data_IF_945872828981
#
_entry.id   IF_945872828981
#
_cell.length_a   1.000
_cell.length_b   1.000
_cell.length_c   1.000
_cell.angle_alpha   90.00
_cell.angle_beta   90.00
_cell.angle_gamma   90.00
#
_symmetry.space_group_name_H-M   'P 1'
#
loop_
_entity.id
_entity.type
_entity.pdbx_description
1 polymer ?
#
# COMPACT_ATOMS: atom_id res chain seq x y z
N UNK A 1 -6.04 1.93 29.79
CA UNK A 1 -7.42 1.90 28.73
C UNK A 1 -6.92 2.52 27.44
N UNK A 2 -5.65 2.12 26.64
CA UNK A 2 -5.62 3.17 25.56
C UNK A 2 -5.47 2.41 24.31
N UNK A 3 -5.04 1.08 24.85
CA UNK A 3 -4.46 0.18 23.50
C UNK A 3 -6.13 -0.14 22.42
N UNK A 4 -7.25 -0.56 23.82
CA UNK A 4 -8.46 -0.55 22.89
C UNK A 4 -8.56 0.74 21.70
N UNK A 5 -8.48 1.87 21.63
CA UNK A 5 -8.77 3.16 21.10
C UNK A 5 -7.92 3.22 19.23
N UNK A 6 -6.71 2.53 19.64
CA UNK A 6 -5.84 2.58 18.25
C UNK A 6 -5.90 1.39 17.55
N UNK A 7 -6.95 -0.06 18.24
CA UNK A 7 -6.98 -0.83 17.57
C UNK A 7 -8.18 -0.82 17.27
N UNK A 8 -9.49 0.09 17.66
CA UNK A 8 -10.57 0.40 17.18
C UNK A 8 -10.32 1.43 15.98
N UNK A 9 -9.69 2.51 15.88
CA UNK A 9 -9.30 3.38 15.29
C UNK A 9 -8.68 2.62 13.63
N UNK A 10 -8.29 1.73 13.56
CA UNK A 10 -7.22 1.01 12.93
C UNK A 10 -8.36 0.07 12.15
N UNK A 11 -9.24 -0.87 12.54
CA UNK A 11 -10.03 -1.48 12.58
C UNK A 11 -11.15 -0.97 11.56
N UNK A 12 -11.51 0.51 12.28
CA UNK A 12 -12.85 1.01 11.32
C UNK A 12 -12.16 1.67 10.11
N UNK A 13 -10.95 1.59 10.08
CA UNK A 13 -10.10 2.35 8.36
C UNK A 13 -10.34 0.91 7.55
N UNK A 14 -9.90 -0.31 8.22
CA UNK A 14 -10.16 -1.33 7.35
C UNK A 14 -11.11 -1.93 7.17
N UNK A 15 -12.38 -1.45 8.06
CA UNK A 15 -13.75 -2.39 7.88
C UNK A 15 -14.36 -1.44 6.73
N UNK A 16 -14.07 0.00 6.73
CA UNK A 16 -14.68 1.08 5.93
C UNK A 16 -14.43 0.47 4.39
N UNK A 17 -13.03 -0.10 4.40
CA UNK A 17 -12.74 -0.67 2.86
C UNK A 17 -13.14 -1.89 2.10
N UNK A 18 -13.53 -2.96 3.31
CA UNK A 18 -14.30 -4.48 3.21
C UNK A 18 -15.81 -4.15 2.96
N UNK A 19 -16.32 -2.91 3.21
CA UNK A 19 -17.81 -2.72 2.76
C UNK A 19 -18.23 -2.23 1.61
N UNK A 20 -17.62 -1.50 1.07
CA UNK A 20 -17.45 -0.98 -0.58
C UNK A 20 -17.21 -2.07 -1.80
N UNK A 21 -17.39 -3.60 -1.20
CA UNK A 21 -17.17 -4.37 -2.26
C UNK A 21 -18.52 -5.03 -2.34
N UNK A 22 -19.42 -4.63 -2.42
CA UNK A 22 -20.75 -5.45 -2.51
C UNK A 22 -21.64 -4.68 -3.96
N UNK A 23 -21.55 -3.86 -4.27
CA UNK A 23 -21.73 -3.04 -5.73
C UNK A 23 -21.45 -3.69 -6.60
N UNK A 24 -22.83 -4.51 -7.41
CA UNK A 24 -22.71 -4.98 -8.38
C UNK A 24 -22.35 -4.81 -9.50
N UNK A 25 -21.11 -4.07 -10.18
CA UNK A 25 -21.40 -3.70 -11.66
C UNK A 25 -21.31 -4.98 -12.31
N UNK A 26 -22.49 -4.96 -13.33
CA UNK A 26 -22.69 -6.04 -14.63
C UNK A 26 -21.76 -5.10 -15.78
N UNK A 27 -21.52 -6.27 -16.52
CA UNK A 27 -20.51 -5.58 -17.43
C UNK A 27 -21.49 -5.61 -18.66
N UNK A 28 -21.40 -4.20 -19.04
CA UNK A 28 -22.28 -3.96 -20.22
C UNK A 28 -21.35 -3.55 -21.09
N UNK A 29 -21.03 -4.60 -22.21
CA UNK A 29 -20.15 -4.31 -23.67
C UNK A 29 -20.68 -3.19 -24.08
N UNK A 30 -19.72 -2.50 -24.34
CA UNK A 30 -20.52 -1.08 -25.16
C UNK A 30 -18.79 -0.85 -26.60
N UNK A 31 -19.53 -1.48 -27.79
CA UNK A 31 -18.25 -1.14 -28.54
C UNK A 31 -18.26 0.20 -29.25
N UNK A 32 -17.07 0.55 -28.98
CA UNK A 32 -16.61 1.51 -29.82
C UNK A 32 -14.95 1.86 -30.08
N UNK A 33 -14.80 2.41 -32.10
CA UNK A 33 -13.93 1.84 -32.55
C UNK A 33 -12.54 2.88 -32.11
N UNK A 34 -11.40 2.40 -31.80
CA UNK A 34 -10.44 3.64 -32.55
C UNK A 34 -9.51 3.95 -31.70
N UNK A 35 -8.56 3.58 -31.43
CA UNK A 35 -7.27 3.68 -30.91
C UNK A 35 -6.26 2.52 -30.27
N UNK A 36 -6.11 1.78 -30.99
CA UNK A 36 -5.52 0.55 -30.90
C UNK A 36 -4.04 0.91 -30.89
N UNK A 37 -3.25 1.64 -31.17
CA UNK A 37 -2.05 2.04 -30.59
C UNK A 37 -1.80 2.61 -29.60
N UNK A 38 -2.52 3.14 -28.29
CA UNK A 38 -2.29 4.28 -27.33
C UNK A 38 -2.69 3.40 -26.07
N UNK A 39 -3.97 2.46 -26.23
CA UNK A 39 -4.06 1.62 -25.23
C UNK A 39 -3.27 0.52 -25.19
N UNK A 40 -2.67 -0.30 -25.76
CA UNK A 40 -1.36 -1.69 -25.81
C UNK A 40 -0.35 -0.62 -24.83
N UNK A 41 0.29 0.75 -24.98
CA UNK A 41 1.28 1.39 -24.40
C UNK A 41 0.72 1.46 -22.71
N UNK A 42 -0.59 2.18 -23.05
CA UNK A 42 -1.19 2.35 -21.51
C UNK A 42 -1.47 1.47 -20.48
N UNK A 43 -1.78 0.33 -20.71
CA UNK A 43 -1.77 -0.88 -20.62
C UNK A 43 -0.59 -1.60 -20.08
N UNK A 44 0.18 -1.19 -20.98
CA UNK A 44 1.74 -2.02 -20.54
C UNK A 44 2.45 -1.14 -19.65
N UNK A 45 2.32 0.14 -19.62
CA UNK A 45 2.81 0.79 -18.08
C UNK A 45 2.17 0.83 -16.80
N UNK A 46 1.09 0.69 -17.04
CA UNK A 46 0.41 0.32 -15.50
C UNK A 46 0.47 -1.34 -15.19
N UNK A 47 0.87 -2.09 -15.91
CA UNK A 47 1.13 -3.46 -15.65
C UNK A 47 2.85 -3.31 -14.80
N UNK A 48 3.42 -2.68 -15.83
CA UNK A 48 5.17 -1.94 -15.07
C UNK A 48 5.13 -1.63 -13.58
N UNK A 49 4.39 -0.84 -13.88
CA UNK A 49 4.18 -0.13 -12.79
C UNK A 49 3.56 -1.10 -11.35
N UNK A 50 1.81 -1.77 -11.71
CA UNK A 50 1.84 -2.87 -10.71
C UNK A 50 2.80 -3.78 -10.09
N UNK A 51 3.21 -3.97 -11.37
CA UNK A 51 4.67 -4.92 -10.83
C UNK A 51 5.91 -4.84 -9.65
N UNK A 52 6.02 -2.88 -10.10
CA UNK A 52 6.87 -2.31 -9.00
C UNK A 52 6.27 -2.09 -7.46
N UNK A 53 4.98 -2.21 -7.89
CA UNK A 53 4.27 -1.75 -6.59
C UNK A 53 4.20 -2.93 -5.41
N UNK A 54 4.03 -4.27 -6.17
CA UNK A 54 4.02 -5.78 -5.62
C UNK A 54 5.77 -5.95 -4.91
N UNK A 55 6.16 -5.80 -5.71
CA UNK A 55 7.89 -5.74 -5.09
C UNK A 55 8.30 -4.87 -4.27
N UNK A 56 7.72 -3.57 -4.23
CA UNK A 56 7.72 -2.81 -2.99
C UNK A 56 7.14 -2.89 -1.92
N UNK A 57 5.98 -3.91 -2.10
CA UNK A 57 5.04 -3.97 -1.02
C UNK A 57 5.80 -5.81 -0.51
N UNK A 58 6.28 -6.56 -1.54
CA UNK A 58 7.23 -7.87 -1.09
C UNK A 58 8.78 -7.30 0.03
N UNK A 59 9.25 -5.94 -0.64
CA UNK A 59 10.54 -5.59 0.23
C UNK A 59 9.92 -5.06 1.31
N UNK A 60 9.28 -4.26 1.36
CA UNK A 60 8.51 -3.35 2.62
C UNK A 60 8.47 -4.77 3.64
N UNK A 61 7.26 -5.54 3.42
CA UNK A 61 7.25 -6.66 4.57
C UNK A 61 8.43 -7.31 5.03
N UNK A 62 9.30 -7.91 4.21
CA UNK A 62 10.48 -8.40 4.21
C UNK A 62 11.19 -7.53 4.96
N UNK A 63 11.53 -6.62 5.16
CA UNK A 63 12.11 -5.46 6.14
C UNK A 63 11.78 -5.56 7.38
N UNK A 64 10.37 -5.50 7.43
CA UNK A 64 9.89 -5.62 8.89
C UNK A 64 9.80 -6.75 9.53
N UNK A 65 9.99 -8.21 8.34
CA UNK A 65 10.05 -9.32 9.32
C UNK A 65 11.61 -9.19 9.69
N UNK A 66 12.67 -8.70 9.14
CA UNK A 66 13.74 -8.37 9.15
C UNK A 66 14.36 -7.89 10.86
N UNK A 67 13.84 -6.67 10.47
CA UNK A 67 14.05 -6.13 11.34
C UNK A 67 13.23 -6.43 12.76
N UNK A 68 12.49 -7.03 12.67
CA UNK A 68 11.96 -7.92 14.39
C UNK A 68 12.38 -9.36 14.32
N UNK A 69 13.04 -9.69 13.33
CA UNK A 69 13.94 -10.99 14.01
C UNK A 69 14.75 -10.79 14.71
N UNK A 70 15.32 -8.98 14.76
CA UNK A 70 16.18 -8.69 15.63
C UNK A 70 16.06 -8.82 16.82
N UNK A 71 16.62 -9.42 18.12
CA UNK A 71 16.35 -9.36 19.56
C UNK A 71 16.78 -8.04 20.46
N UNK A 72 17.75 -7.21 19.35
CA UNK A 72 18.02 -6.30 20.12
C UNK A 72 17.08 -4.65 19.22
N UNK A 73 16.69 -3.75 20.06
CA UNK A 73 16.17 -2.84 19.81
C UNK A 73 16.93 -1.65 18.87
N UNK A 74 18.31 -1.53 19.17
CA UNK A 74 19.44 -0.82 18.53
C UNK A 74 19.34 -1.51 16.76
N UNK A 75 19.63 -2.56 16.98
CA UNK A 75 19.35 -3.11 15.87
C UNK A 75 18.20 -3.17 14.68
N UNK A 76 17.25 -3.09 15.36
CA UNK A 76 15.65 -2.73 14.74
C UNK A 76 15.46 -1.75 14.47
N UNK A 77 15.86 -0.63 15.29
CA UNK A 77 15.98 0.76 14.80
C UNK A 77 16.98 1.12 13.63
N UNK A 78 17.93 0.41 13.53
CA UNK A 78 18.95 0.72 12.85
C UNK A 78 18.56 0.18 11.12
N UNK A 79 17.88 -1.10 11.09
CA UNK A 79 17.38 -1.40 9.69
C UNK A 79 16.50 -0.64 9.28
N UNK A 80 15.16 -0.18 10.11
CA UNK A 80 13.72 0.53 10.05
C UNK A 80 14.00 1.90 9.31
N UNK A 81 15.52 2.55 10.12
CA UNK A 81 15.66 3.92 9.53
C UNK A 81 16.48 4.23 8.29
N UNK A 82 17.46 3.19 7.90
CA UNK A 82 17.88 2.85 6.80
C UNK A 82 16.88 2.18 5.86
N UNK A 83 15.97 1.51 6.26
CA UNK A 83 15.03 1.52 5.14
C UNK A 83 14.19 2.77 4.76
N UNK A 84 13.61 2.96 5.78
CA UNK A 84 12.38 4.71 5.82
C UNK A 84 12.93 4.96 4.69
N UNK A 85 14.12 5.85 4.18
CA UNK A 85 14.74 6.51 3.82
C UNK A 85 14.19 6.18 1.67
N UNK A 86 14.85 4.79 1.70
CA UNK A 86 14.66 4.06 0.47
C UNK A 86 13.42 3.85 0.57
N UNK A 87 12.63 3.85 0.78
CA UNK A 87 11.24 3.54 1.02
C UNK A 87 10.73 4.62 0.52
N UNK A 88 10.76 5.76 1.48
CA UNK A 88 10.48 7.16 0.38
C UNK A 88 10.69 7.24 -0.90
N UNK A 89 12.25 7.28 -1.14
CA UNK A 89 12.25 7.80 -2.66
C UNK A 89 11.53 6.73 -3.80
N UNK A 90 11.17 5.46 -3.15
CA UNK A 90 10.67 4.33 -4.41
C UNK A 90 8.81 4.44 -3.84
N UNK A 91 8.77 5.20 -3.08
CA UNK A 91 7.21 5.88 -2.97
C UNK A 91 6.68 6.69 -4.23
N UNK A 92 8.17 7.87 -3.68
CA UNK A 92 7.63 8.95 -4.54
C UNK A 92 7.57 8.96 -5.96
N UNK A 93 9.43 7.57 -6.21
CA UNK A 93 8.80 7.64 -7.85
C UNK A 93 7.78 7.20 -8.25
N UNK A 94 7.54 5.74 -7.57
CA UNK A 94 5.91 5.09 -7.99
C UNK A 94 5.09 5.97 -8.10
N UNK A 95 4.70 6.81 -6.85
CA UNK A 95 3.42 7.98 -6.82
C UNK A 95 3.75 8.98 -8.20
N UNK A 96 4.78 8.89 -8.69
CA UNK A 96 4.60 10.00 -10.26
C UNK A 96 4.56 9.10 -11.34
N UNK A 97 5.21 7.50 -11.44
CA UNK A 97 4.60 6.92 -12.47
C UNK A 97 3.68 6.46 -12.59
N UNK A 98 2.64 6.20 -11.26
CA UNK A 98 0.88 5.61 -11.00
C UNK A 98 0.25 7.07 -11.69
N UNK A 99 0.52 8.57 -11.34
CA UNK A 99 -0.32 9.06 -11.98
C UNK A 99 -0.14 9.65 -13.24
N UNK A 100 0.90 9.32 -13.70
CA UNK A 100 1.26 9.38 -15.14
C UNK A 100 0.75 8.23 -16.19
N UNK A 101 0.31 6.89 -15.46
CA UNK A 101 0.13 6.13 -16.10
C UNK A 101 -2.15 5.83 -16.24
N UNK A 102 -2.08 6.51 -14.79
CA UNK A 102 -3.99 6.53 -14.53
C UNK A 102 -4.56 8.04 -15.59
N UNK A 103 -3.63 9.15 -15.77
CA UNK A 103 -3.94 9.91 -17.06
C UNK A 103 -4.14 9.52 -18.85
N UNK A 104 -3.23 8.43 -18.75
CA UNK A 104 -3.75 7.44 -19.77
C UNK A 104 -4.74 6.15 -19.97
N UNK A 105 -5.72 6.31 -19.09
CA UNK A 105 -6.64 5.12 -18.34
C UNK A 105 -7.92 5.98 -18.46
N UNK A 106 -8.94 5.15 -18.76
CA UNK A 106 -10.32 5.68 -18.71
C UNK A 106 -10.74 5.67 -17.18
N UNK A 107 -11.71 6.08 -16.94
CA UNK A 107 -12.22 5.90 -15.05
C UNK A 107 -12.44 4.09 -14.99
N UNK A 108 -13.00 2.94 -15.54
CA UNK A 108 -13.23 1.99 -15.06
C UNK A 108 -11.45 1.03 -15.16
N UNK A 109 -10.89 1.21 -15.78
CA UNK A 109 -9.21 0.78 -15.91
C UNK A 109 -8.58 1.46 -14.59
N UNK A 110 -8.67 2.89 -14.33
CA UNK A 110 -7.98 3.24 -13.13
C UNK A 110 -8.59 2.56 -12.02
N UNK A 111 -10.02 2.19 -11.84
CA UNK A 111 -10.79 1.58 -10.88
C UNK A 111 -10.13 0.36 -10.59
N UNK A 112 -10.11 -0.15 -11.41
CA UNK A 112 -9.28 -1.42 -11.83
C UNK A 112 -7.95 -2.11 -11.21
N UNK A 113 -6.68 -1.33 -11.93
CA UNK A 113 -6.08 -0.70 -11.24
C UNK A 113 -5.49 -0.46 -9.86
N UNK A 114 -6.67 0.46 -9.17
CA UNK A 114 -6.20 1.18 -7.90
C UNK A 114 -6.82 -0.65 -6.77
N UNK A 115 -7.92 -1.18 -7.78
CA UNK A 115 -8.48 -2.60 -6.98
C UNK A 115 -7.05 -3.92 -7.03
N UNK A 116 -6.42 -3.81 -8.30
CA UNK A 116 -5.56 -4.93 -8.31
C UNK A 116 -4.15 -4.63 -7.31
N UNK A 117 -3.86 -3.52 -7.17
CA UNK A 117 -2.49 -2.64 -6.37
C UNK A 117 -3.09 -2.56 -4.72
N UNK A 118 -4.52 -2.65 -4.44
CA UNK A 118 -5.13 -3.08 -3.06
C UNK A 118 -4.68 -4.70 -2.97
N UNK A 119 -5.54 -5.38 -3.51
CA UNK A 119 -5.03 -7.32 -3.88
C UNK A 119 -3.12 -7.22 -3.78
N UNK A 120 -2.87 -6.53 -4.53
CA UNK A 120 -1.42 -6.83 -3.85
C UNK A 120 -0.40 -6.14 -2.67
N UNK A 121 -1.24 -5.41 -1.88
CA UNK A 121 -0.46 -4.51 -0.73
C UNK A 121 -0.08 -5.57 0.27
N UNK A 122 -0.33 -6.79 0.01
CA UNK A 122 -0.01 -7.88 0.84
C UNK A 122 -0.79 -7.77 2.64
N UNK A 123 -1.58 -6.69 3.05
CA UNK A 123 -2.09 -6.46 3.92
C UNK A 123 -2.27 -7.51 4.70
N UNK A 124 -2.91 -9.03 4.75
CA UNK A 124 -2.93 -9.90 5.43
C UNK A 124 -1.92 -10.15 6.41
N UNK A 125 -0.28 -10.32 6.07
CA UNK A 125 1.29 -10.16 6.17
C UNK A 125 1.58 -9.01 7.30
N UNK A 126 1.36 -8.22 6.37
CA UNK A 126 0.99 -6.98 7.59
C UNK A 126 0.42 -6.44 8.44
N UNK A 127 -1.13 -7.04 8.39
CA UNK A 127 -1.98 -7.70 10.03
C UNK A 127 -1.31 -8.37 10.61
N UNK A 128 -0.63 -9.40 10.27
CA UNK A 128 0.22 -10.60 10.85
C UNK A 128 1.20 -10.19 12.21
N UNK A 129 1.82 -8.83 11.50
CA UNK A 129 2.88 -8.24 11.69
C UNK A 129 2.66 -7.47 12.83
N UNK A 130 1.82 -6.71 12.87
CA UNK A 130 1.39 -5.65 13.44
C UNK A 130 0.21 -6.08 14.83
N UNK A 131 -0.16 -7.43 14.77
CA UNK A 131 -0.89 -8.18 15.75
C UNK A 131 0.07 -9.31 16.76
N UNK A 132 1.30 -9.40 16.00
CA UNK A 132 2.19 -10.34 16.85
C UNK A 132 2.88 -9.78 18.03
N UNK A 133 1.96 -10.27 19.06
CA UNK A 133 2.56 -9.62 20.71
C UNK A 133 3.58 -9.38 21.23
N UNK A 134 4.62 -9.87 20.40
CA UNK A 134 6.06 -9.51 20.50
C UNK A 134 6.40 -8.22 19.82
N UNK A 135 5.83 -8.51 19.12
CA UNK A 135 6.23 -6.69 18.16
C UNK A 135 5.62 -5.77 18.72
N UNK A 136 4.26 -5.73 18.61
CA UNK A 136 3.29 -5.05 19.58
C UNK A 136 3.96 -4.58 21.17
N UNK A 137 4.16 -5.18 21.78
CA UNK A 137 5.35 -5.09 23.30
C UNK A 137 6.39 -3.82 23.12
N UNK A 138 7.30 -4.88 21.92
CA UNK A 138 8.29 -3.62 21.30
C UNK A 138 8.08 -2.52 20.79
N UNK A 139 7.25 -2.43 20.23
CA UNK A 139 6.50 -1.11 19.78
C UNK A 139 6.29 -0.11 20.97
N UNK A 140 5.03 -0.52 21.54
CA UNK A 140 4.68 -0.04 22.98
C UNK A 140 6.32 0.74 23.62
N UNK A 141 6.82 -0.08 24.02
CA UNK A 141 8.12 0.19 25.10
C UNK A 141 9.17 0.77 24.21
N UNK A 142 9.02 1.21 23.02
CA UNK A 142 10.25 2.04 22.22
C UNK A 142 9.50 2.86 21.52
N UNK A 143 9.64 4.31 21.60
CA UNK A 143 8.89 5.48 20.93
C UNK A 143 9.61 5.51 19.55
N UNK A 144 10.92 5.32 19.25
CA UNK A 144 11.55 5.21 18.04
C UNK A 144 11.09 4.50 17.13
N UNK A 145 10.75 3.16 17.40
CA UNK A 145 10.65 2.09 16.47
C UNK A 145 9.15 2.28 16.15
N UNK A 146 8.29 2.53 16.87
CA UNK A 146 6.89 3.42 16.92
C UNK A 146 6.40 4.20 15.66
N UNK A 147 7.92 5.44 15.93
CA UNK A 147 7.64 6.75 15.09
C UNK A 147 7.93 6.32 14.08
N UNK A 148 9.28 5.41 13.66
CA UNK A 148 9.27 4.59 12.62
C UNK A 148 8.61 3.55 11.21
N UNK A 149 7.74 3.40 12.24
CA UNK A 149 6.70 2.10 11.67
C UNK A 149 5.43 2.94 11.11
N UNK A 150 5.33 4.49 12.18
CA UNK A 150 4.06 5.21 11.58
C UNK A 150 4.54 5.59 10.48
N UNK A 151 6.00 6.34 10.34
CA UNK A 151 5.82 7.35 9.27
C UNK A 151 6.03 6.29 8.02
N UNK A 152 6.84 4.84 7.61
CA UNK A 152 6.64 3.76 6.98
C UNK A 152 5.39 3.64 6.78
N UNK A 153 4.18 3.11 7.25
CA UNK A 153 3.05 3.51 7.29
C UNK A 153 2.56 4.61 6.35
N UNK A 154 2.29 5.84 6.96
CA UNK A 154 1.51 6.89 6.48
C UNK A 154 2.37 6.78 5.05
N UNK A 155 3.58 6.96 4.25
CA UNK A 155 4.00 7.06 3.59
C UNK A 155 3.33 5.76 2.22
N UNK A 156 3.48 4.58 2.77
CA UNK A 156 3.21 3.46 2.34
C UNK A 156 1.11 3.60 1.34
N UNK A 157 0.53 4.00 2.62
CA UNK A 157 -0.90 5.01 2.38
C UNK A 157 -0.64 6.13 0.82
N UNK A 158 0.01 6.67 1.26
CA UNK A 158 0.28 8.06 0.00
C UNK A 158 0.06 7.12 -1.67
N UNK A 159 0.16 6.05 -1.95
CA UNK A 159 -0.02 5.58 -3.21
C UNK A 159 -1.25 4.87 -3.55
N UNK A 160 -2.02 5.06 -2.33
CA UNK A 160 -3.53 4.74 -2.54
C UNK A 160 -4.25 5.76 -2.05
N UNK A 161 -4.10 6.78 -1.53
CA UNK A 161 -4.76 7.92 -1.22
C UNK A 161 -4.71 8.81 -2.13
N UNK A 162 -3.40 8.64 -3.49
CA UNK A 162 -3.60 9.97 -4.29
C UNK A 162 -4.91 9.81 -5.69
N UNK A 163 -4.86 8.87 -5.76
CA UNK A 163 -6.47 9.19 -6.97
C UNK A 163 -7.39 8.45 -6.61
N UNK A 164 -8.00 7.94 -5.14
CA UNK A 164 -9.08 7.00 -4.73
C UNK A 164 -10.02 8.56 -4.72
N UNK A 165 -9.32 9.59 -4.14
CA UNK A 165 -9.98 11.14 -4.20
C UNK A 165 -10.34 11.77 -5.63
N UNK A 166 -9.31 11.24 -6.34
CA UNK A 166 -9.86 11.71 -8.15
C UNK A 166 -11.11 11.10 -8.95
N UNK A 167 -11.15 9.94 -8.13
CA UNK A 167 -12.49 8.63 -8.56
C UNK A 167 -13.72 9.11 -7.92
N UNK A 168 -14.23 9.93 -6.77
CA UNK A 168 -15.34 10.62 -6.54
C UNK A 168 -15.63 11.75 -7.08
#
# INVERSE_FOLDING_TARGET
MKMKLLKVKFLIILTAFCFLNTGNVQATAGIENGNEGVTASAASNAAITEAKYDRMMRIFISRLKLAFSETDDTKTVAILSQFSQQFHQQTDGLKQELASSVKQLSKEETAALYKRLVERSHNAELIALIFDERITSRVDKNPEIKQLLETLQAKSLEIQQTDLLALK
#
